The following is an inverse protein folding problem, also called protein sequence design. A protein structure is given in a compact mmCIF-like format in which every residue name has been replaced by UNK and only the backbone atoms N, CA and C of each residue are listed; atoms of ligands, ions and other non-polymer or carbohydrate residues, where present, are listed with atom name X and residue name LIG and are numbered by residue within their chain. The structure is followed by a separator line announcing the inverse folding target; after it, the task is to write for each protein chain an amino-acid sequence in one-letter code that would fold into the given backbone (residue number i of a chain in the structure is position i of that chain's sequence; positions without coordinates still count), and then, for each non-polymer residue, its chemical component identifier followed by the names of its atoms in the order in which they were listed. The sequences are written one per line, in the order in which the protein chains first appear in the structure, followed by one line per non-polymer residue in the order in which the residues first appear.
data_IF_698123682034
#
_entry.id   IF_698123682034
#
_cell.length_a   1.000
_cell.length_b   1.000
_cell.length_c   1.000
_cell.angle_alpha   90.00
_cell.angle_beta   90.00
_cell.angle_gamma   90.00
#
_symmetry.space_group_name_H-M   'P 1'
#
loop_
_entity.id
_entity.type
_entity.pdbx_description
1 polymer ?
#
# COMPACT_ATOMS: atom_id res chain seq x y z
N UNK A 1 19.45 -13.86 -12.19
CA UNK A 1 19.35 -13.32 -13.42
C UNK A 1 17.97 -12.02 -12.94
N UNK A 2 18.35 -11.30 -12.73
CA UNK A 2 16.75 -10.65 -12.08
C UNK A 2 15.68 -10.60 -13.67
N UNK A 3 14.48 -11.15 -13.41
CA UNK A 3 13.70 -10.96 -14.73
C UNK A 3 12.85 -9.71 -15.11
N UNK A 4 13.18 -9.68 -16.42
CA UNK A 4 12.50 -8.52 -16.62
C UNK A 4 10.78 -8.24 -16.15
N UNK A 5 10.98 -7.02 -16.13
CA UNK A 5 8.99 -7.09 -15.78
C UNK A 5 8.47 -7.46 -16.22
N UNK A 6 7.05 -8.33 -16.27
CA UNK A 6 5.65 -8.56 -17.73
C UNK A 6 5.15 -7.15 -17.82
N UNK A 7 4.44 -6.56 -18.74
CA UNK A 7 3.57 -5.61 -19.06
C UNK A 7 2.30 -6.18 -19.64
N UNK A 8 0.93 -6.44 -18.56
CA UNK A 8 0.10 -7.36 -18.13
C UNK A 8 -1.11 -6.22 -19.29
N UNK A 9 -2.16 -6.43 -19.63
CA UNK A 9 -3.52 -6.17 -20.27
C UNK A 9 -4.39 -6.52 -19.11
N UNK A 10 -5.72 -5.72 -19.52
CA UNK A 10 -6.95 -6.28 -18.50
C UNK A 10 -7.09 -7.42 -18.38
N UNK A 11 -7.29 -8.07 -20.14
CA UNK A 11 -7.82 -9.51 -20.04
C UNK A 11 -6.95 -10.42 -19.70
N UNK A 12 -5.65 -10.27 -19.25
CA UNK A 12 -5.20 -11.47 -18.29
C UNK A 12 -5.44 -11.61 -17.16
N UNK A 13 -6.45 -10.57 -16.36
CA UNK A 13 -6.43 -10.73 -14.79
C UNK A 13 -8.19 -10.68 -14.95
N UNK A 14 -8.90 -10.16 -16.35
CA UNK A 14 -10.11 -9.87 -15.94
C UNK A 14 -11.00 -10.32 -14.63
N UNK A 15 -10.71 -11.84 -14.64
CA UNK A 15 -11.70 -12.41 -13.36
C UNK A 15 -10.89 -11.95 -11.90
N UNK A 16 -10.13 -11.77 -11.97
CA UNK A 16 -9.34 -11.29 -10.78
C UNK A 16 -9.98 -9.81 -10.23
N UNK A 17 -10.01 -8.65 -11.55
CA UNK A 17 -10.73 -7.37 -11.39
C UNK A 17 -11.78 -7.26 -11.13
N UNK A 18 -12.99 -8.06 -11.81
CA UNK A 18 -14.70 -7.99 -11.53
C UNK A 18 -15.01 -7.94 -10.16
N UNK A 19 -14.01 -8.10 -9.58
CA UNK A 19 -14.11 -8.61 -8.04
C UNK A 19 -14.00 -7.13 -7.46
N UNK A 20 -13.32 -6.12 -8.14
CA UNK A 20 -13.24 -4.80 -7.61
C UNK A 20 -14.13 -4.10 -8.57
N UNK A 21 -15.00 -4.39 -9.52
CA UNK A 21 -16.12 -3.64 -10.04
C UNK A 21 -14.75 -2.54 -11.08
N UNK A 22 -14.00 -3.37 -11.55
CA UNK A 22 -13.08 -3.12 -12.77
C UNK A 22 -13.84 -2.95 -14.12
N UNK A 23 -13.71 -2.08 -14.85
CA UNK A 23 -13.67 -2.72 -16.22
C UNK A 23 -13.35 -2.61 -17.00
N UNK A 24 -12.77 -2.93 -18.19
CA UNK A 24 -11.91 -2.79 -19.42
C UNK A 24 -11.36 -1.47 -19.69
N UNK A 25 -12.42 -0.57 -19.99
CA UNK A 25 -12.24 0.55 -20.15
C UNK A 25 -11.56 1.31 -18.84
N UNK A 26 -11.32 0.74 -17.62
CA UNK A 26 -10.68 1.76 -16.85
C UNK A 26 -9.12 1.41 -17.09
N UNK A 27 -9.00 0.67 -17.77
CA UNK A 27 -7.13 0.56 -18.03
C UNK A 27 -6.66 0.74 -19.74
N UNK A 28 -5.89 1.13 -19.40
CA UNK A 28 -4.94 1.64 -20.85
C UNK A 28 -3.01 0.80 -21.08
N UNK A 29 -2.58 0.78 -22.37
CA UNK A 29 -1.66 0.12 -22.37
C UNK A 29 -0.63 1.35 -21.94
N UNK A 30 0.78 0.96 -21.93
CA UNK A 30 2.20 1.60 -21.61
C UNK A 30 2.71 1.54 -23.14
N UNK A 31 3.12 2.60 -22.96
CA UNK A 31 3.88 3.23 -23.91
C UNK A 31 4.97 2.64 -23.74
N UNK A 32 5.63 2.90 -25.17
CA UNK A 32 7.33 2.18 -25.27
C UNK A 32 8.40 2.80 -24.12
N UNK A 33 8.12 4.19 -23.82
CA UNK A 33 8.90 5.03 -22.92
C UNK A 33 8.42 4.89 -21.18
N UNK A 34 7.15 4.38 -20.72
CA UNK A 34 6.72 3.98 -19.75
C UNK A 34 7.68 2.63 -19.32
N UNK A 35 7.10 1.65 -20.72
CA UNK A 35 8.17 0.28 -20.23
C UNK A 35 9.79 0.53 -20.38
N UNK A 36 9.92 1.42 -20.40
CA UNK A 36 11.49 1.22 -20.67
C UNK A 36 11.92 1.70 -19.35
N UNK A 37 11.51 3.16 -18.58
CA UNK A 37 11.38 3.49 -17.57
C UNK A 37 11.08 2.42 -16.47
N UNK A 38 10.19 1.93 -16.32
CA UNK A 38 9.96 0.42 -15.22
C UNK A 38 10.94 -0.26 -15.46
N UNK A 39 11.30 -1.02 -16.91
CA UNK A 39 12.36 -1.65 -16.14
C UNK A 39 13.55 -1.19 -16.43
N UNK A 40 13.80 -0.22 -16.54
CA UNK A 40 14.65 0.49 -16.20
C UNK A 40 15.02 0.79 -13.78
N UNK A 41 14.28 0.98 -13.90
CA UNK A 41 14.20 0.84 -12.22
C UNK A 41 14.21 -0.20 -11.01
N UNK A 42 13.17 -1.43 -12.17
CA UNK A 42 13.26 -2.67 -12.09
C UNK A 42 14.59 -3.41 -11.54
N UNK A 43 15.79 -3.00 -12.81
CA UNK A 43 17.14 -3.75 -13.35
C UNK A 43 17.77 -2.95 -12.39
N UNK A 44 17.66 -1.93 -12.14
CA UNK A 44 18.36 -0.85 -11.36
C UNK A 44 18.64 -1.40 -9.73
N UNK A 45 17.53 -2.39 -9.03
CA UNK A 45 17.55 -1.85 -7.69
C UNK A 45 18.82 -3.09 -6.97
N UNK A 46 19.55 -2.54 -5.90
CA UNK A 46 21.24 -3.06 -5.58
C UNK A 46 20.41 -4.96 -5.09
N UNK A 47 21.52 -5.99 -5.37
CA UNK A 47 20.65 -7.16 -5.00
C UNK A 47 20.15 -7.75 -3.64
N UNK A 48 20.72 -7.12 -2.28
CA UNK A 48 19.92 -6.88 -1.53
C UNK A 48 18.42 -6.86 -1.29
N UNK A 49 18.35 -5.82 -2.07
CA UNK A 49 16.49 -5.41 -2.30
C UNK A 49 16.08 -6.97 -2.68
N UNK A 50 16.55 -7.37 -3.70
CA UNK A 50 16.07 -8.79 -4.64
C UNK A 50 16.22 -9.58 -3.59
N UNK A 51 17.11 -10.00 -2.89
CA UNK A 51 17.23 -10.81 -1.54
C UNK A 51 15.93 -10.67 -0.38
N UNK A 52 15.50 -9.81 -0.18
CA UNK A 52 14.86 -9.12 0.95
C UNK A 52 13.65 -9.02 0.46
N UNK A 53 13.00 -8.92 -0.84
CA UNK A 53 12.22 -9.00 -1.45
C UNK A 53 12.15 -9.17 -2.86
N UNK A 54 11.66 -10.83 -3.02
CA UNK A 54 11.97 -11.55 -4.37
C UNK A 54 10.74 -10.47 -5.66
N UNK A 55 12.20 -10.31 -6.31
CA UNK A 55 11.54 -9.56 -7.36
C UNK A 55 11.23 -10.30 -9.36
N UNK A 56 10.98 -11.62 -8.40
CA UNK A 56 10.20 -12.34 -9.80
C UNK A 56 8.73 -12.41 -10.00
N UNK A 57 8.42 -12.79 -11.00
CA UNK A 57 7.27 -12.43 -11.51
C UNK A 57 6.43 -11.12 -11.33
N UNK A 58 7.08 -9.79 -11.37
CA UNK A 58 6.29 -8.86 -11.25
C UNK A 58 5.75 -8.29 -12.76
N UNK A 59 4.34 -8.04 -12.80
CA UNK A 59 3.89 -7.62 -13.73
C UNK A 59 3.23 -6.14 -13.29
N UNK A 60 3.20 -5.16 -14.22
CA UNK A 60 2.54 -3.82 -14.21
C UNK A 60 1.69 -4.26 -15.33
N UNK A 61 0.33 -3.40 -14.67
CA UNK A 61 -0.69 -2.88 -15.14
C UNK A 61 -1.01 -1.20 -15.35
N UNK A 62 -1.73 -0.86 -15.68
CA UNK A 62 -2.24 0.94 -16.13
C UNK A 62 -3.53 1.13 -16.27
N UNK A 63 -4.22 1.76 -15.32
CA UNK A 63 -4.77 2.30 -15.35
C UNK A 63 -5.44 4.09 -15.76
N UNK A 64 -6.81 4.29 -16.59
CA UNK A 64 -6.99 5.48 -17.17
C UNK A 64 -6.86 6.49 -15.43
N UNK A 65 -6.82 8.08 -15.82
CA UNK A 65 -6.92 8.85 -15.41
C UNK A 65 -8.08 8.92 -14.63
N UNK A 66 -7.93 9.48 -13.58
CA UNK A 66 -9.14 9.66 -12.95
C UNK A 66 -10.29 8.30 -12.01
N UNK A 67 -9.61 7.11 -12.91
CA UNK A 67 -10.98 5.70 -11.95
C UNK A 67 -10.37 5.47 -10.62
N UNK A 68 -9.21 5.79 -10.32
CA UNK A 68 -8.66 4.88 -9.53
C UNK A 68 -8.29 6.10 -7.66
N UNK A 69 -8.25 6.13 -6.85
CA UNK A 69 -7.76 7.10 -5.62
C UNK A 69 -6.20 7.45 -6.20
N UNK A 70 -5.78 7.73 -7.33
CA UNK A 70 -4.42 8.34 -7.65
C UNK A 70 -3.51 8.03 -7.38
N UNK A 71 -3.49 6.36 -6.24
CA UNK A 71 -2.36 5.90 -6.07
C UNK A 71 -2.42 4.53 -6.27
N UNK A 72 -1.14 4.12 -6.58
CA UNK A 72 -0.56 3.02 -7.18
C UNK A 72 -0.87 2.14 -5.93
N UNK A 73 -1.24 0.66 -5.86
CA UNK A 73 -1.54 -0.74 -5.63
C UNK A 73 -1.63 -1.82 -6.05
N UNK A 74 -1.24 -3.06 -5.27
CA UNK A 74 -0.51 -4.16 -5.60
C UNK A 74 -2.07 -5.29 -4.95
N UNK A 75 -2.15 -6.19 -6.45
CA UNK A 75 -3.10 -7.52 -5.75
C UNK A 75 -1.66 -8.94 -6.51
N UNK A 76 -2.54 -10.30 -6.00
CA UNK A 76 -1.63 -11.09 -6.19
C UNK A 76 -2.88 -12.03 -7.10
N UNK A 77 -2.51 -12.81 -8.34
CA UNK A 77 -3.40 -13.41 -9.01
C UNK A 77 -2.51 -14.24 -9.67
N UNK A 78 -2.88 -15.87 -9.69
CA UNK A 78 -2.27 -16.58 -10.13
C UNK A 78 -1.10 -16.68 -10.48
N UNK A 79 -0.61 -16.61 -8.71
CA UNK A 79 0.86 -16.76 -8.51
C UNK A 79 1.97 -15.17 -9.10
N UNK A 80 1.07 -14.27 -9.88
CA UNK A 80 1.31 -13.06 -10.07
C UNK A 80 1.63 -11.92 -9.25
N UNK A 81 2.17 -11.17 -9.10
CA UNK A 81 2.75 -9.80 -8.35
C UNK A 81 2.45 -9.20 -9.28
N UNK A 82 0.85 -8.22 -9.04
CA UNK A 82 0.81 -7.28 -10.17
C UNK A 82 0.73 -6.03 -8.75
N UNK A 83 1.69 -4.63 -10.08
CA UNK A 83 1.46 -3.61 -9.20
C UNK A 83 0.50 -3.08 -10.44
N UNK A 84 -0.23 -2.30 -10.01
CA UNK A 84 -1.44 -1.41 -10.41
C UNK A 84 -0.53 0.46 -10.50
N UNK A 85 -0.40 0.41 -11.83
CA UNK A 85 0.23 1.81 -11.54
C UNK A 85 -1.11 2.92 -12.26
N UNK A 86 -1.37 4.08 -11.68
CA UNK A 86 -2.17 5.15 -12.36
C UNK A 86 -1.38 5.82 -13.49
N UNK A 87 -2.19 6.32 -14.54
CA UNK A 87 -1.71 7.27 -15.43
C UNK A 87 -0.96 8.65 -15.06
N UNK A 88 -1.58 9.26 -14.12
CA UNK A 88 -1.27 10.20 -12.94
C UNK A 88 0.12 9.79 -12.54
N UNK A 89 0.25 8.66 -11.84
CA UNK A 89 1.84 7.95 -11.20
C UNK A 89 2.74 8.31 -12.36
N UNK A 90 2.45 7.61 -13.44
CA UNK A 90 2.75 7.45 -14.23
C UNK A 90 3.75 9.13 -15.09
N UNK A 91 2.49 9.89 -15.22
CA UNK A 91 2.88 10.97 -15.59
C UNK A 91 3.89 11.76 -14.93
N UNK A 92 3.78 11.72 -13.29
CA UNK A 92 4.53 11.63 -12.24
C UNK A 92 5.70 11.67 -12.49
N UNK A 93 5.97 10.03 -12.33
CA UNK A 93 7.36 9.34 -13.06
C UNK A 93 7.86 10.09 -14.01
N UNK A 94 7.22 10.59 -15.29
CA UNK A 94 8.18 11.17 -16.52
C UNK A 94 8.74 12.41 -16.26
N UNK A 95 8.07 13.11 -14.82
CA UNK A 95 8.31 14.48 -14.83
C UNK A 95 9.87 14.74 -14.37
N UNK A 96 9.82 13.43 -13.26
CA UNK A 96 11.47 13.42 -12.48
C UNK A 96 12.54 12.85 -13.41
N UNK A 97 12.02 12.22 -14.66
CA UNK A 97 12.88 11.87 -15.46
C UNK A 97 13.85 10.14 -15.49
N UNK A 98 14.63 9.90 -15.50
CA UNK A 98 15.22 8.60 -15.06
C UNK A 98 16.55 8.93 -14.24
N UNK A 99 16.57 7.65 -12.96
CA UNK A 99 17.09 7.98 -12.13
C UNK A 99 16.99 9.03 -10.73
N UNK A 100 15.43 9.21 -10.48
CA UNK A 100 15.03 9.47 -9.65
C UNK A 100 14.92 8.73 -8.85
N UNK A 101 14.91 8.45 -7.20
CA UNK A 101 14.94 8.33 -6.10
C UNK A 101 13.14 7.53 -5.86
N UNK A 102 12.10 8.92 -5.32
CA UNK A 102 11.09 9.31 -5.47
C UNK A 102 10.41 7.89 -6.47
N UNK A 103 10.98 7.95 -7.81
CA UNK A 103 10.27 6.63 -8.68
C UNK A 103 10.88 5.49 -7.87
N UNK A 104 11.82 5.17 -7.20
CA UNK A 104 12.30 4.04 -6.91
C UNK A 104 11.78 3.37 -5.70
N UNK A 105 11.77 5.11 -4.97
CA UNK A 105 10.68 4.42 -3.75
C UNK A 105 9.80 4.11 -3.30
N UNK A 106 8.88 4.39 -4.40
CA UNK A 106 7.34 4.69 -4.72
C UNK A 106 7.21 2.85 -5.17
N UNK A 107 7.59 2.47 -6.33
CA UNK A 107 7.95 1.15 -7.00
C UNK A 107 8.45 0.31 -6.17
N UNK A 108 9.74 0.45 -4.88
CA UNK A 108 9.86 -0.30 -3.86
C UNK A 108 8.76 -0.54 -2.79
N UNK A 109 8.18 0.68 -2.63
CA UNK A 109 7.01 0.62 -1.36
C UNK A 109 5.90 -0.36 -2.15
N UNK A 110 5.66 -0.68 -3.58
CA UNK A 110 4.29 -1.50 -4.09
C UNK A 110 5.22 -2.78 -4.04
N UNK A 111 6.20 -2.73 -4.17
CA UNK A 111 7.11 -4.44 -4.02
C UNK A 111 7.33 -5.12 -2.15
N UNK A 112 7.09 -4.14 -1.24
CA UNK A 112 7.23 -4.61 0.05
C UNK A 112 5.47 -4.95 -0.13
N UNK A 113 4.52 -4.08 -0.49
CA UNK A 113 3.15 -4.38 -0.36
C UNK A 113 2.93 -6.31 -0.92
N UNK A 114 3.32 -6.46 -2.10
CA UNK A 114 3.22 -7.48 -2.68
C UNK A 114 3.88 -8.79 -1.38
N UNK A 115 5.29 -8.79 -1.00
CA UNK A 115 6.00 -9.59 -0.26
C UNK A 115 4.98 -9.46 1.13
N UNK A 116 4.45 -7.93 1.75
CA UNK A 116 3.34 -8.50 3.15
C UNK A 116 2.45 -9.64 2.40
N UNK A 117 1.48 -9.43 1.85
CA UNK A 117 0.62 -10.23 1.33
C UNK A 117 0.79 -11.35 1.10
N UNK A 118 1.87 -12.11 0.64
CA UNK A 118 2.65 -13.76 0.52
C UNK A 118 2.82 -13.88 1.92
N UNK A 119 3.45 -13.06 2.81
CA UNK A 119 3.94 -13.62 4.65
C UNK A 119 3.32 -13.21 5.49
N UNK A 120 1.92 -12.68 5.06
CA UNK A 120 0.98 -11.93 6.27
C UNK A 120 0.95 -12.19 7.49
N UNK A 121 1.74 -13.41 7.56
CA UNK A 121 1.56 -13.87 9.55
C UNK A 121 2.74 -12.91 9.59
N UNK A 122 3.42 -13.43 9.11
CA UNK A 122 5.01 -13.16 9.89
C UNK A 122 5.27 -11.41 9.94
N UNK A 123 4.32 -10.48 9.06
CA UNK A 123 3.81 -8.94 9.51
C UNK A 123 3.38 -8.65 10.24
N UNK A 124 2.14 -9.52 10.01
CA UNK A 124 1.26 -9.68 11.84
C UNK A 124 1.42 -9.34 12.65
N UNK A 125 2.81 -10.73 13.05
CA UNK A 125 3.40 -11.09 14.41
C UNK A 125 4.34 -10.00 14.54
N UNK A 126 5.33 -9.37 12.72
CA UNK A 126 6.23 -8.09 13.11
C UNK A 126 5.47 -6.71 14.01
N UNK A 127 4.11 -6.40 13.20
CA UNK A 127 3.38 -5.32 13.76
C UNK A 127 2.96 -5.37 15.03
N UNK A 128 2.55 -6.26 15.74
CA UNK A 128 1.86 -6.62 17.28
C UNK A 128 3.10 -6.52 17.72
N UNK A 129 4.61 -6.95 17.53
CA UNK A 129 5.61 -6.96 18.39
C UNK A 129 6.46 -6.06 18.60
N UNK A 130 6.37 -5.00 17.23
CA UNK A 130 7.42 -4.52 16.96
C UNK A 130 6.46 -2.82 17.34
N UNK A 131 5.70 -2.75 16.30
CA UNK A 131 4.48 -1.75 16.28
C UNK A 131 3.82 -1.24 17.41
N UNK A 132 3.20 -2.38 17.86
CA UNK A 132 2.37 -2.57 19.49
C UNK A 132 1.26 -2.10 19.13
N UNK A 133 0.96 -2.15 17.63
CA UNK A 133 -0.26 -2.72 16.77
C UNK A 133 -1.35 -4.02 17.19
N UNK A 134 -2.15 -3.53 17.79
CA UNK A 134 -3.23 -5.24 17.77
C UNK A 134 -4.48 -5.29 17.23
N UNK A 135 -4.54 -6.62 16.59
CA UNK A 135 -5.18 -7.15 15.47
C UNK A 135 -6.45 -7.21 16.64
N UNK A 136 -7.67 -6.60 15.83
CA UNK A 136 -9.23 -7.26 16.81
C UNK A 136 -10.72 -7.63 15.75
N UNK A 137 -11.65 -8.02 16.22
CA UNK A 137 -12.53 -7.78 15.43
C UNK A 137 -13.30 -6.75 15.85
N UNK A 138 -13.90 -6.26 14.96
CA UNK A 138 -14.82 -5.00 14.74
C UNK A 138 -16.17 -5.40 14.85
N UNK A 139 -17.52 -5.15 15.48
CA UNK A 139 -18.26 -5.59 15.22
C UNK A 139 -19.47 -4.72 14.48
N UNK A 140 -19.05 -3.52 14.75
CA UNK A 140 -19.64 -2.51 13.68
C UNK A 140 -18.80 -1.54 12.31
N UNK A 141 -17.50 -2.52 12.12
CA UNK A 141 -17.21 -2.12 11.17
C UNK A 141 -17.45 -2.00 9.47
N UNK A 142 -18.18 -2.50 9.55
CA UNK A 142 -19.08 -2.60 7.98
C UNK A 142 -20.24 -1.26 7.92
N UNK A 143 -20.48 -0.65 9.06
CA UNK A 143 -20.93 0.82 8.95
C UNK A 143 -19.68 1.77 8.88
N UNK A 144 -18.93 1.60 9.26
CA UNK A 144 -17.80 2.78 9.53
C UNK A 144 -17.15 2.20 8.08
N UNK A 145 -16.76 1.36 7.62
CA UNK A 145 -16.40 1.36 6.12
C UNK A 145 -16.60 2.18 4.89
N UNK A 146 -17.67 2.42 5.19
CA UNK A 146 -18.53 3.39 4.25
C UNK A 146 -17.70 4.82 4.15
N UNK A 147 -17.02 5.06 5.21
CA UNK A 147 -16.45 6.46 5.41
C UNK A 147 -15.11 6.48 5.55
N UNK A 148 -14.43 5.53 5.48
CA UNK A 148 -12.96 5.25 4.97
C UNK A 148 -12.59 4.82 2.97
N UNK A 149 -11.45 5.24 3.29
CA UNK A 149 -10.70 4.45 1.99
C UNK A 149 -10.01 3.24 2.24
N UNK A 150 -10.73 2.06 2.31
CA UNK A 150 -10.05 0.72 2.28
C UNK A 150 -8.78 0.44 1.46
N UNK A 151 -7.90 0.86 1.83
CA UNK A 151 -6.63 0.80 1.06
C UNK A 151 -6.65 -0.78 0.46
N UNK A 152 -6.71 -1.40 -0.64
CA UNK A 152 -6.19 -2.95 -1.42
C UNK A 152 -4.89 -3.29 -0.21
N UNK A 153 -3.92 -2.75 -0.29
CA UNK A 153 -2.78 -2.99 0.19
C UNK A 153 -3.09 -3.42 2.35
N UNK A 154 -4.08 -2.04 2.61
CA UNK A 154 -4.38 -2.84 3.94
C UNK A 154 -5.45 -3.64 3.89
N UNK A 155 -5.27 -4.71 4.17
CA UNK A 155 -6.05 -5.96 4.09
C UNK A 155 -6.87 -5.83 5.41
N UNK A 156 -8.31 -5.83 5.15
CA UNK A 156 -9.39 -6.05 6.19
C UNK A 156 -10.21 -6.90 5.62
N UNK A 157 -9.95 -8.32 6.30
CA UNK A 157 -10.76 -9.81 6.42
C UNK A 157 -11.62 -9.90 7.50
N UNK A 158 -12.89 -10.34 7.33
CA UNK A 158 -13.90 -10.56 8.41
C UNK A 158 -13.96 -9.69 9.49
N UNK A 159 -14.17 -8.22 8.93
CA UNK A 159 -14.31 -7.04 10.44
C UNK A 159 -13.50 -6.80 10.92
N UNK A 160 -12.04 -7.40 10.82
CA UNK A 160 -10.38 -7.45 11.56
C UNK A 160 -10.05 -6.13 11.56
N UNK A 161 -9.85 -4.94 12.10
CA UNK A 161 -9.02 -4.06 12.13
C UNK A 161 -7.84 -3.79 13.21
N UNK A 162 -6.67 -2.88 12.40
CA UNK A 162 -5.72 -2.74 13.31
C UNK A 162 -6.15 -1.39 14.34
N UNK A 163 -5.62 -1.82 15.66
CA UNK A 163 -5.65 -1.00 16.82
C UNK A 163 -4.45 -0.72 17.58
N UNK A 164 -4.07 0.81 17.87
CA UNK A 164 -2.88 1.19 18.80
C UNK A 164 -3.57 1.13 20.09
N UNK A 165 -2.54 0.99 21.35
CA UNK A 165 -2.78 1.71 22.69
C UNK A 165 -2.04 2.96 22.73
N UNK A 166 -2.92 4.18 22.63
CA UNK A 166 -2.27 5.79 23.45
C UNK A 166 -3.01 6.07 24.55
N UNK A 167 -1.88 6.43 26.10
CA UNK A 167 -2.40 6.75 26.93
C UNK A 167 -3.50 5.87 27.59
N UNK A 168 -3.70 4.30 27.67
CA UNK A 168 -4.42 3.60 27.77
C UNK A 168 -5.95 3.22 27.19
N UNK A 169 -5.93 3.68 25.97
CA UNK A 169 -7.14 4.38 25.25
C UNK A 169 -6.92 3.53 23.78
N UNK A 170 -8.11 2.90 23.28
CA UNK A 170 -7.21 2.01 22.45
C UNK A 170 -7.78 2.81 20.42
N UNK A 171 -6.98 3.33 19.69
CA UNK A 171 -7.64 4.21 19.02
C UNK A 171 -6.92 3.05 17.43
N UNK A 172 -7.87 3.93 16.50
CA UNK A 172 -7.67 2.83 15.23
C UNK A 172 -7.20 4.32 14.47
N UNK A 173 -6.12 4.14 13.42
CA UNK A 173 -5.96 5.12 12.59
C UNK A 173 -6.70 4.68 10.74
N UNK A 174 -7.12 5.62 10.44
CA UNK A 174 -7.71 5.29 8.88
C UNK A 174 -7.18 6.66 8.53
N UNK A 175 -7.87 5.98 7.43
CA UNK A 175 -8.38 7.39 5.76
C UNK A 175 -9.27 7.00 5.33
N UNK A 176 -9.59 8.71 5.41
CA UNK A 176 -10.72 9.30 5.70
C UNK A 176 -11.15 9.22 3.60
N UNK A 177 -12.28 9.22 3.29
CA UNK A 177 -12.45 9.49 1.98
C UNK A 177 -11.88 10.60 1.35
N UNK A 178 -12.37 11.98 2.29
CA UNK A 178 -11.61 13.25 1.95
C UNK A 178 -9.88 13.26 2.41
N UNK A 179 -9.51 12.08 1.99
CA UNK A 179 -8.22 11.77 2.08
C UNK A 179 -7.32 11.90 3.08
N UNK A 180 -7.75 12.37 4.54
CA UNK A 180 -7.14 13.20 5.55
C UNK A 180 -6.97 11.60 6.42
N UNK A 181 -5.78 11.29 7.16
CA UNK A 181 -5.44 10.67 8.21
C UNK A 181 -6.02 10.85 9.46
N UNK A 182 -6.58 10.05 9.84
CA UNK A 182 -7.51 10.35 11.24
C UNK A 182 -7.43 9.52 12.09
N UNK A 183 -7.92 8.81 13.29
CA UNK A 183 -7.72 8.36 14.34
C UNK A 183 -9.25 8.33 15.15
N UNK A 184 -9.90 7.39 15.35
CA UNK A 184 -10.85 7.05 16.11
C UNK A 184 -10.90 5.95 16.90
N UNK A 185 -11.80 6.42 18.18
CA UNK A 185 -11.49 5.61 19.27
C UNK A 185 -12.06 4.13 19.62
N UNK A 186 -11.95 3.11 20.01
CA UNK A 186 -12.31 1.99 19.58
C UNK A 186 -12.48 1.55 21.37
N UNK A 187 -13.79 1.29 21.68
CA UNK A 187 -14.23 0.93 23.10
C UNK A 187 -15.19 -0.51 22.46
N UNK A 188 -15.15 -1.54 23.85
CA UNK A 188 -15.57 -3.17 23.67
C UNK A 188 -15.57 -3.43 22.02
N UNK A 189 -14.73 -3.35 21.39
CA UNK A 189 -14.63 -3.73 19.96
C UNK A 189 -15.51 -3.04 19.05
N UNK A 190 -16.18 -1.80 18.98
CA UNK A 190 -16.85 -1.04 18.27
C UNK A 190 -16.32 0.41 18.12
N UNK A 191 -16.13 0.51 16.58
CA UNK A 191 -15.40 1.89 16.49
C UNK A 191 -16.77 2.73 17.26
N UNK A 192 -16.08 3.96 18.08
CA UNK A 192 -17.16 5.05 18.18
C UNK A 192 -16.15 6.46 17.72
N UNK A 193 -17.62 7.27 17.06
CA UNK A 193 -17.37 8.09 16.61
C UNK A 193 -16.76 9.50 17.06
N UNK A 194 -15.72 9.27 18.22
CA UNK A 194 -14.63 10.48 18.70
C UNK A 194 -13.13 10.54 18.22
N UNK A 195 -12.56 11.52 17.05
CA UNK A 195 -11.67 11.79 16.62
C UNK A 195 -10.83 12.21 17.48
N UNK A 196 -9.15 11.56 17.92
CA UNK A 196 -8.02 11.50 18.26
C UNK A 196 -7.79 13.12 18.35
N UNK A 197 -7.19 13.62 20.07
CA UNK A 197 -7.05 14.95 20.44
C UNK A 197 -5.91 15.22 19.42
N UNK A 198 -5.61 16.46 18.95
CA UNK A 198 -3.75 16.82 18.53
C UNK A 198 -3.00 16.39 19.57
N UNK A 199 -2.94 15.94 20.94
CA UNK A 199 -2.11 14.89 21.39
C UNK A 199 -1.67 13.82 21.27
N UNK A 200 -2.93 12.79 21.14
CA UNK A 200 -2.73 11.58 20.46
C UNK A 200 -2.21 11.22 19.55
N UNK A 201 -2.58 12.49 18.11
CA UNK A 201 -1.97 12.58 17.20
C UNK A 201 -0.42 12.68 16.77
N UNK A 202 -0.32 13.90 17.72
CA UNK A 202 1.20 13.65 18.07
C UNK A 202 1.75 13.27 18.62
N UNK A 203 1.76 12.05 19.81
CA UNK A 203 2.11 10.74 20.42
C UNK A 203 2.88 9.86 19.24
N UNK A 204 1.17 9.25 18.31
CA UNK A 204 1.15 8.53 17.29
C UNK A 204 1.84 8.85 16.46
N UNK A 205 1.97 9.90 15.64
CA UNK A 205 3.09 10.29 15.09
C UNK A 205 4.66 10.32 15.30
N UNK A 206 5.01 10.34 16.32
CA UNK A 206 6.51 10.22 16.74
C UNK A 206 6.70 8.90 16.95
N UNK A 207 5.56 8.03 16.89
CA UNK A 207 5.79 6.54 17.15
C UNK A 207 6.81 6.21 16.03
N UNK A 208 6.42 6.49 14.92
CA UNK A 208 6.83 5.76 13.80
C UNK A 208 7.87 6.71 12.81
N UNK A 209 7.72 8.13 13.44
CA UNK A 209 9.16 8.69 12.54
C UNK A 209 8.79 9.21 10.91
N UNK A 210 7.48 8.67 10.62
CA UNK A 210 6.72 9.34 9.26
C UNK A 210 6.24 10.20 9.06
N UNK A 211 5.88 11.12 8.04
CA UNK A 211 5.11 12.12 7.47
C UNK A 211 3.55 11.52 7.16
N UNK A 212 3.50 10.64 6.73
CA UNK A 212 2.42 10.34 5.93
C UNK A 212 2.19 8.92 5.82
N UNK A 213 0.76 8.53 5.80
CA UNK A 213 0.91 7.02 5.13
C UNK A 213 0.70 6.23 6.37
N UNK A 214 0.63 6.97 7.60
CA UNK A 214 0.05 6.25 9.33
C UNK A 214 -0.90 5.82 9.48
N UNK A 215 -1.52 5.33 8.70
CA UNK A 215 -3.01 4.85 8.84
C UNK A 215 -3.23 3.51 8.88
N UNK A 216 -2.43 2.50 8.12
CA UNK A 216 -2.20 1.22 8.04
C UNK A 216 -0.70 0.76 8.92
N UNK A 217 -0.79 -0.36 9.41
CA UNK A 217 1.10 -0.89 9.75
C UNK A 217 1.51 -1.65 8.56
N UNK A 218 0.98 -2.39 7.94
CA UNK A 218 1.38 -1.99 6.52
C UNK A 218 2.02 -0.79 5.56
N UNK A 219 1.53 -0.07 5.08
CA UNK A 219 1.85 1.63 4.56
C UNK A 219 2.84 2.11 5.60
N UNK A 220 3.13 1.88 7.48
CA UNK A 220 3.85 2.31 7.64
C UNK A 220 5.39 1.50 7.92
N UNK A 221 4.99 0.29 7.40
CA UNK A 221 6.17 -0.43 6.95
C UNK A 221 6.80 -0.64 5.96
N UNK A 222 5.55 -0.36 4.92
CA UNK A 222 6.39 -0.14 3.43
C UNK A 222 7.00 1.33 3.60
N UNK A 223 6.76 1.97 4.16
CA UNK A 223 7.39 3.30 3.81
C UNK A 223 8.74 4.08 4.57
N UNK A 224 8.65 2.77 5.68
CA UNK A 224 10.10 2.95 6.28
C UNK A 224 10.92 2.53 5.61
N UNK A 225 11.17 1.25 5.17
CA UNK A 225 11.83 0.64 4.82
C UNK A 225 11.84 0.63 3.17
N UNK A 226 10.98 1.17 2.87
CA UNK A 226 11.34 1.95 0.86
C UNK A 226 12.15 2.70 0.97
N UNK A 227 11.88 3.38 2.09
CA UNK A 227 13.01 5.08 1.84
C UNK A 227 14.19 4.51 2.28
N UNK A 228 14.20 3.85 3.61
CA UNK A 228 15.60 3.38 4.11
C UNK A 228 16.34 2.61 3.16
N UNK A 229 16.09 1.84 2.32
CA UNK A 229 16.60 1.10 1.58
C UNK A 229 17.24 1.94 0.37
N UNK A 230 16.35 2.68 -0.29
CA UNK A 230 16.97 3.85 -1.37
C UNK A 230 17.53 4.81 -0.86
N UNK A 231 17.64 5.23 0.44
CA UNK A 231 18.58 6.75 0.77
C UNK A 231 19.82 5.80 1.48
N UNK A 232 19.74 4.86 2.23
CA UNK A 232 20.88 4.33 2.91
C UNK A 232 21.73 3.60 2.30
N UNK A 233 21.38 2.61 1.21
CA UNK A 233 22.17 1.99 0.36
C UNK A 233 22.58 2.83 -0.83
#
# INVERSE_FOLDING_TARGET
MKQAPHFKWYSDYEKSLSVRNYEYSDFEEFTANEKAMLSFYIKGYPEVISQLFPLQNISFMKTVAGKDWDFPYTFIVNEHNVIVLTAKTLQSFASFGFNNRYVQETILHEIIHLHQKRNQGDYDEYYTKVYKFEKIKCANYASFSEKVITNPDGYVSNNMIWTIIINNERWMPYLEISMKEKMVKVIDNNIVIIEASPEIYRIYSNMFKVQSQRYHPNEIFARINAKKLIFEL
#
